data_IF_369039686593
#
_entry.id   IF_369039686593
#
_cell.length_a   1.000
_cell.length_b   1.000
_cell.length_c   1.000
_cell.angle_alpha   90.00
_cell.angle_beta   90.00
_cell.angle_gamma   90.00
#
_symmetry.space_group_name_H-M   'P 1'
#
loop_
_entity.id
_entity.type
_entity.pdbx_description
1 polymer ?
#
# COMPACT_ATOMS: atom_id res chain seq x y z
N UNK A 1 -19.87 -16.89 19.89
CA UNK A 1 -20.00 -15.05 19.77
C UNK A 1 -18.40 -15.07 19.60
N UNK A 2 -18.29 -13.53 19.28
CA UNK A 2 -17.17 -12.59 19.64
C UNK A 2 -16.80 -12.22 20.27
N UNK A 3 -15.47 -12.40 21.01
CA UNK A 3 -15.18 -11.27 21.99
C UNK A 3 -14.69 -9.48 21.40
N UNK A 4 -14.73 -9.79 20.00
CA UNK A 4 -14.22 -8.06 19.07
C UNK A 4 -14.94 -8.27 18.21
N UNK A 5 -15.76 -7.36 17.53
CA UNK A 5 -16.01 -6.72 16.59
C UNK A 5 -14.86 -5.87 15.90
N UNK A 6 -14.54 -5.10 14.67
CA UNK A 6 -13.74 -4.52 14.00
C UNK A 6 -14.45 -4.14 12.79
N UNK A 7 -14.86 -2.58 12.45
CA UNK A 7 -15.35 -2.25 12.32
C UNK A 7 -14.45 -1.43 10.80
N UNK A 8 -13.85 -1.85 9.59
CA UNK A 8 -12.74 -1.47 9.13
C UNK A 8 -11.75 -1.77 9.07
N UNK A 9 -10.97 -2.10 8.26
CA UNK A 9 -9.76 -2.63 7.82
C UNK A 9 -8.80 -1.78 7.29
N UNK A 10 -8.58 -0.90 7.96
CA UNK A 10 -7.70 0.33 7.56
C UNK A 10 -6.85 -0.02 8.61
N UNK A 11 -5.34 0.78 8.89
CA UNK A 11 -4.24 0.47 10.09
C UNK A 11 -4.67 0.13 11.51
N UNK A 12 -5.54 0.98 11.83
CA UNK A 12 -5.87 0.91 13.20
C UNK A 12 -6.69 -0.55 13.65
N UNK A 13 -7.88 -0.68 12.27
CA UNK A 13 -8.48 -1.81 12.06
C UNK A 13 -7.70 -3.21 12.35
N UNK A 14 -7.16 -3.26 11.40
CA UNK A 14 -6.48 -4.08 10.84
C UNK A 14 -5.02 -4.59 12.20
N UNK A 15 -4.82 -3.74 12.62
CA UNK A 15 -3.63 -4.12 14.14
C UNK A 15 -4.26 -4.12 14.96
N UNK A 16 -5.60 -3.68 15.71
CA UNK A 16 -6.37 -3.55 16.63
C UNK A 16 -6.92 -5.31 16.24
N UNK A 17 -7.60 -5.49 15.59
CA UNK A 17 -8.06 -6.90 15.38
C UNK A 17 -6.79 -8.14 15.54
N UNK A 18 -5.93 -7.84 15.02
CA UNK A 18 -4.99 -8.70 15.13
C UNK A 18 -4.23 -9.17 16.14
N UNK A 19 -3.83 -7.93 16.83
CA UNK A 19 -3.37 -8.40 18.45
C UNK A 19 -4.00 -9.11 19.54
N UNK A 20 -5.65 -8.67 19.22
CA UNK A 20 -6.88 -9.05 20.03
C UNK A 20 -6.79 -10.89 19.51
N UNK A 21 -6.60 -11.09 18.41
CA UNK A 21 -6.55 -12.76 17.90
C UNK A 21 -4.98 -12.96 18.77
N UNK A 22 -3.95 -12.12 18.54
CA UNK A 22 -2.58 -12.49 18.85
C UNK A 22 -2.70 -13.33 20.60
N UNK A 23 -3.90 -12.38 21.43
CA UNK A 23 -4.04 -13.06 22.58
C UNK A 23 -5.04 -13.84 23.09
N UNK A 24 -5.25 -14.40 21.88
CA UNK A 24 -6.70 -15.47 22.05
C UNK A 24 -8.15 -14.96 21.91
N UNK A 25 -7.99 -13.63 21.56
CA UNK A 25 -9.41 -13.34 21.82
C UNK A 25 -10.23 -13.71 20.28
N UNK A 26 -11.50 -14.14 20.08
CA UNK A 26 -12.47 -14.30 18.75
C UNK A 26 -12.98 -12.89 18.13
N UNK A 27 -12.15 -12.68 17.31
CA UNK A 27 -12.45 -11.46 16.19
C UNK A 27 -12.71 -12.02 14.84
N UNK A 28 -13.95 -10.66 15.09
CA UNK A 28 -14.84 -10.57 13.56
C UNK A 28 -14.24 -9.03 13.30
N UNK A 29 -13.78 -9.17 12.02
CA UNK A 29 -12.90 -7.88 11.30
C UNK A 29 -14.16 -7.56 9.67
N UNK A 30 -15.40 -6.64 9.75
CA UNK A 30 -15.83 -6.30 8.49
C UNK A 30 -15.37 -5.28 8.19
N UNK A 31 -15.28 -5.53 6.67
CA UNK A 31 -15.25 -4.41 5.54
C UNK A 31 -15.83 -4.76 4.28
N UNK A 32 -16.26 -3.74 4.02
CA UNK A 32 -17.55 -3.30 2.84
C UNK A 32 -16.78 -3.31 1.66
N UNK A 33 -15.35 -3.12 1.28
CA UNK A 33 -14.63 -2.62 0.08
C UNK A 33 -14.46 -3.76 -0.10
N UNK A 34 -13.77 -4.03 -1.63
CA UNK A 34 -13.36 -5.02 -2.18
C UNK A 34 -11.88 -5.74 -1.63
N UNK A 35 -11.43 -4.69 -1.50
CA UNK A 35 -9.55 -4.35 -1.07
C UNK A 35 -9.55 -4.17 0.46
N UNK A 36 -8.91 -5.24 1.46
CA UNK A 36 -8.08 -4.54 2.75
C UNK A 36 -7.89 -3.42 2.63
N UNK A 37 -7.07 -2.93 3.54
CA UNK A 37 -6.36 -2.07 3.93
C UNK A 37 -6.83 0.02 4.06
N UNK A 38 -8.41 -0.03 3.86
CA UNK A 38 -8.81 1.33 4.13
C UNK A 38 -8.07 2.42 3.14
N UNK A 39 -8.59 3.78 3.45
CA UNK A 39 -8.29 4.96 2.47
C UNK A 39 -6.50 4.87 2.68
N UNK A 40 -5.33 4.43 3.57
CA UNK A 40 -4.43 4.38 3.33
C UNK A 40 -3.40 3.78 2.68
N UNK A 41 -4.11 2.59 2.36
CA UNK A 41 -3.11 1.92 1.16
C UNK A 41 -3.98 1.71 -0.31
N UNK A 42 -5.51 1.87 -0.18
CA UNK A 42 -5.85 1.90 -1.48
C UNK A 42 -6.27 3.39 -2.37
N UNK A 43 -6.51 4.39 -1.59
CA UNK A 43 -6.98 5.65 -2.26
C UNK A 43 -6.19 6.90 -1.42
N UNK A 44 -4.83 6.89 -0.50
CA UNK A 44 -4.38 7.90 0.26
C UNK A 44 -3.03 7.92 0.51
N UNK A 45 -2.54 7.76 1.50
CA UNK A 45 -1.44 7.73 1.85
C UNK A 45 -0.20 6.85 1.31
N UNK A 46 -0.41 5.45 1.06
CA UNK A 46 0.73 4.88 0.63
C UNK A 46 0.29 4.77 -1.01
N UNK A 47 -0.20 5.25 -1.92
CA UNK A 47 -0.38 5.58 -3.21
C UNK A 47 0.26 7.10 -3.36
N UNK A 48 -0.05 7.94 -2.29
CA UNK A 48 0.59 9.36 -3.12
C UNK A 48 1.93 9.09 -2.39
N UNK A 49 2.33 8.63 -1.29
CA UNK A 49 3.92 8.47 -1.21
C UNK A 49 4.44 8.49 -2.16
N UNK A 50 4.00 6.54 -2.32
CA UNK A 50 4.44 6.41 -4.01
C UNK A 50 4.67 7.02 -5.50
N UNK A 51 3.83 7.64 -5.76
CA UNK A 51 3.93 8.75 -6.83
C UNK A 51 4.43 9.92 -6.63
N UNK A 52 4.39 10.69 -5.40
CA UNK A 52 5.95 11.30 -4.80
C UNK A 52 6.87 10.87 -5.45
N UNK A 53 7.01 9.57 -4.76
CA UNK A 53 8.94 8.88 -4.78
C UNK A 53 8.83 8.55 -6.34
N UNK A 54 8.20 8.75 -7.15
CA UNK A 54 8.25 8.33 -8.71
C UNK A 54 8.28 9.48 -9.57
N UNK A 55 7.86 10.55 -8.96
CA UNK A 55 7.47 12.03 -9.59
C UNK A 55 9.17 12.83 -8.75
N UNK A 56 10.02 12.31 -7.93
CA UNK A 56 11.30 12.98 -7.79
C UNK A 56 12.09 11.60 -8.43
N UNK A 57 12.17 10.71 -8.35
CA UNK A 57 12.78 10.42 -9.06
C UNK A 57 13.10 10.38 -10.61
N UNK A 58 12.10 11.01 -11.45
CA UNK A 58 12.10 11.54 -12.75
C UNK A 58 12.98 12.86 -12.47
N UNK A 59 12.06 13.97 -11.56
CA UNK A 59 13.06 14.95 -11.43
C UNK A 59 14.47 14.90 -11.35
N UNK A 60 14.70 13.91 -10.38
CA UNK A 60 15.79 13.84 -10.31
C UNK A 60 17.20 13.27 -11.50
N UNK A 61 16.44 12.91 -12.26
CA UNK A 61 17.12 12.50 -13.92
C UNK A 61 17.36 13.63 -14.75
N UNK A 62 16.49 14.64 -14.73
CA UNK A 62 17.60 16.03 -15.20
C UNK A 62 18.08 16.51 -14.63
N UNK A 63 18.37 15.87 -13.20
CA UNK A 63 19.66 16.56 -12.44
C UNK A 63 21.23 15.44 -13.27
N UNK A 64 21.06 14.65 -13.88
CA UNK A 64 22.17 13.95 -14.05
C UNK A 64 23.08 14.25 -14.70
N UNK A 65 22.69 15.13 -16.05
CA UNK A 65 23.10 16.25 -16.74
C UNK A 65 24.34 17.07 -16.37
N UNK A 66 24.30 17.77 -14.91
CA UNK A 66 24.52 17.99 -14.31
C UNK A 66 26.41 17.31 -13.78
N UNK A 67 26.27 16.21 -13.54
CA UNK A 67 26.80 15.59 -13.24
C UNK A 67 27.85 14.54 -14.06
N UNK A 68 27.47 15.48 -15.51
CA UNK A 68 27.97 14.17 -16.62
C UNK A 68 27.62 12.95 -16.75
N UNK A 69 26.01 12.40 -16.69
CA UNK A 69 25.88 11.33 -16.42
C UNK A 69 24.43 11.33 -17.44
N UNK A 70 24.47 10.98 -18.68
CA UNK A 70 23.73 10.96 -19.44
C UNK A 70 22.52 9.57 -19.41
N UNK A 71 21.52 10.17 -19.79
CA UNK A 71 20.13 9.41 -19.99
C UNK A 71 19.04 10.05 -20.86
N UNK A 72 18.63 8.69 -21.35
CA UNK A 72 17.55 8.99 -22.31
C UNK A 72 15.95 8.16 -21.44
N UNK A 73 14.68 8.30 -21.67
CA UNK A 73 13.58 7.93 -21.15
C UNK A 73 13.39 7.28 -22.52
N UNK A 74 12.38 5.36 -22.60
CA UNK A 74 11.89 5.08 -23.55
C UNK A 74 10.61 5.44 -24.22
N UNK A 75 10.77 5.40 -25.75
CA UNK A 75 9.55 6.17 -26.56
C UNK A 75 8.42 5.64 -26.30
N UNK A 76 7.35 6.52 -25.86
CA UNK A 76 5.93 5.43 -25.89
C UNK A 76 5.90 5.60 -24.23
N UNK A 77 6.81 6.15 -23.63
CA UNK A 77 6.27 6.26 -21.95
C UNK A 77 5.06 6.87 -21.89
N UNK A 78 4.51 6.28 -21.02
CA UNK A 78 2.28 6.36 -20.65
C UNK A 78 2.99 6.95 -19.06
N UNK A 79 1.47 7.29 -18.98
CA UNK A 79 1.12 7.42 -17.64
C UNK A 79 0.86 6.30 -16.74
N UNK A 80 0.50 5.22 -17.66
CA UNK A 80 1.00 3.60 -17.13
C UNK A 80 1.81 3.28 -16.67
N UNK A 81 2.88 3.66 -17.55
CA UNK A 81 4.19 3.19 -16.94
C UNK A 81 4.79 4.36 -15.50
N UNK A 82 4.53 5.00 -15.72
CA UNK A 82 4.40 5.83 -14.25
C UNK A 82 3.96 5.43 -12.97
N UNK A 83 2.43 4.91 -13.42
CA UNK A 83 1.94 4.39 -11.84
C UNK A 83 2.31 3.19 -11.55
N UNK A 84 3.41 2.43 -12.69
CA UNK A 84 3.60 0.95 -12.60
C UNK A 84 4.07 0.82 -11.32
N UNK A 85 4.76 1.42 -10.32
CA UNK A 85 5.49 1.58 -8.98
C UNK A 85 4.17 1.35 -7.83
N UNK A 86 3.70 2.75 -8.55
CA UNK A 86 2.45 2.54 -7.54
C UNK A 86 1.90 1.17 -7.46
N UNK A 87 1.41 0.87 -8.48
CA UNK A 87 0.51 0.09 -8.60
C UNK A 87 0.88 -1.60 -7.63
N UNK A 88 2.58 -1.87 -8.11
CA UNK A 88 3.34 -2.55 -7.46
C UNK A 88 3.16 -2.75 -6.04
N UNK A 89 3.60 -1.73 -5.66
CA UNK A 89 3.57 -1.55 -4.11
C UNK A 89 2.75 -1.70 -3.31
N UNK A 90 1.12 -1.24 -4.03
CA UNK A 90 -0.08 -1.07 -3.65
C UNK A 90 -0.39 -3.38 -3.77
N UNK A 91 -0.51 -3.41 -4.42
CA UNK A 91 -0.57 -4.58 -4.64
C UNK A 91 0.05 -5.73 -3.57
N UNK A 92 1.46 -5.27 -3.13
CA UNK A 92 2.54 -6.06 -2.27
C UNK A 92 1.91 -5.46 -1.35
N UNK A 93 1.38 -4.86 -0.53
CA UNK A 93 1.05 -4.17 0.78
C UNK A 93 -0.56 -4.57 1.15
N UNK A 94 -1.39 -5.12 0.27
CA UNK A 94 -2.42 -5.54 -0.02
C UNK A 94 -2.26 -6.96 0.52
N UNK A 95 -1.56 -7.83 -0.29
CA UNK A 95 -1.21 -9.21 -0.06
C UNK A 95 -0.58 -9.16 1.30
N UNK A 96 0.41 -8.34 1.78
CA UNK A 96 0.79 -8.42 3.47
C UNK A 96 -0.02 -8.32 4.32
N UNK A 97 -0.91 -7.24 4.09
CA UNK A 97 -1.82 -7.49 5.63
C UNK A 97 -3.12 -8.38 5.31
N UNK A 98 -3.35 -9.23 3.84
CA UNK A 98 -4.33 -10.23 4.50
C UNK A 98 -3.06 -11.52 4.73
N UNK A 99 -2.34 -11.55 4.04
CA UNK A 99 -1.18 -12.94 5.03
C UNK A 99 -1.13 -12.07 6.57
N UNK A 100 -0.87 -11.05 7.14
CA UNK A 100 -0.85 -10.68 8.32
C UNK A 100 -2.09 -11.08 9.35
N UNK A 101 -3.48 -10.84 8.62
CA UNK A 101 -5.00 -11.49 9.17
C UNK A 101 -5.21 -12.54 9.09
N UNK A 102 -4.65 -13.59 8.00
CA UNK A 102 -4.91 -14.64 8.25
C UNK A 102 -4.08 -15.49 9.06
N UNK A 103 -2.77 -14.94 9.28
CA UNK A 103 -2.00 -15.69 10.32
C UNK A 103 -2.35 -15.45 11.74
N UNK A 104 -3.53 -14.38 12.44
CA UNK A 104 -4.11 -14.35 13.37
C UNK A 104 -5.67 -15.15 13.70
N UNK A 105 -5.96 -15.99 12.38
CA UNK A 105 -6.97 -16.16 12.93
C UNK A 105 -7.48 -17.27 14.14
#
# INVERSE_FOLDING_TARGET
MYDLIVIGSGPAGEKGAAQAAYFGKRVALIEREAHLGGACLNTGTVPSKTLRESALYFSGLRQRGLYGIDYSLREGLTVADFMHHKDAVVTAEREKETQNLAAHK
#
